data_IF_879401512810
#
_entry.id   IF_879401512810
#
_cell.length_a   1.000
_cell.length_b   1.000
_cell.length_c   1.000
_cell.angle_alpha   90.00
_cell.angle_beta   90.00
_cell.angle_gamma   90.00
#
_symmetry.space_group_name_H-M   'P 1'
#
loop_
_entity.id
_entity.type
_entity.pdbx_description
1 polymer ?
#
# COMPACT_ATOMS: atom_id res chain seq x y z
N UNK A 1 9.50 1.31 -18.77
CA UNK A 1 9.72 2.88 -18.48
C UNK A 1 8.41 2.79 -17.08
N UNK A 2 8.68 3.62 -16.11
CA UNK A 2 8.18 3.68 -14.95
C UNK A 2 7.10 4.88 -14.58
N UNK A 3 5.88 4.67 -13.82
CA UNK A 3 4.77 5.08 -13.51
C UNK A 3 5.14 6.08 -11.95
N UNK A 4 4.92 7.47 -12.05
CA UNK A 4 4.74 8.17 -10.65
C UNK A 4 3.63 8.39 -10.12
N UNK A 5 3.75 8.58 -9.22
CA UNK A 5 2.55 9.04 -7.93
C UNK A 5 3.19 10.01 -7.05
N UNK A 6 2.73 11.15 -6.97
CA UNK A 6 2.58 12.67 -6.82
C UNK A 6 1.86 12.40 -5.80
N UNK A 7 2.97 12.18 -4.68
CA UNK A 7 2.03 12.08 -3.07
C UNK A 7 1.79 13.84 -2.19
N UNK A 8 0.81 14.81 -1.87
CA UNK A 8 1.51 15.37 -1.78
C UNK A 8 0.75 15.71 0.52
N UNK A 9 1.00 16.24 0.73
CA UNK A 9 0.71 16.46 2.82
C UNK A 9 -0.89 16.11 2.87
N UNK A 10 -1.34 17.24 2.84
CA UNK A 10 -2.54 17.44 2.69
C UNK A 10 -3.35 18.09 1.52
N UNK A 11 -5.45 17.97 1.40
CA UNK A 11 -6.10 18.53 0.89
C UNK A 11 -5.27 19.68 0.44
N UNK A 12 -5.40 20.64 1.55
CA UNK A 12 -4.57 22.36 1.40
C UNK A 12 -3.53 22.77 0.22
N UNK A 13 -2.75 21.71 0.21
CA UNK A 13 -1.84 21.43 -0.94
C UNK A 13 -1.82 21.03 -2.35
N UNK A 14 -3.00 21.16 -2.79
CA UNK A 14 -3.89 21.04 -4.36
C UNK A 14 -3.41 21.48 -5.10
N UNK A 15 -2.80 22.98 -5.05
CA UNK A 15 -2.17 23.90 -5.91
C UNK A 15 -1.02 23.26 -6.53
N UNK A 16 -0.56 22.35 -5.91
CA UNK A 16 0.84 21.71 -6.51
C UNK A 16 0.52 20.99 -7.67
N UNK A 17 -0.81 20.04 -7.17
CA UNK A 17 -1.17 18.93 -8.23
C UNK A 17 -1.87 19.92 -9.22
N UNK A 18 -2.57 21.10 -9.06
CA UNK A 18 -3.10 22.18 -9.89
C UNK A 18 -2.27 22.40 -10.90
N UNK A 19 -1.04 23.09 -10.23
CA UNK A 19 0.21 23.34 -11.28
C UNK A 19 0.53 22.07 -12.20
N UNK A 20 1.12 20.89 -11.50
CA UNK A 20 1.12 19.97 -12.55
C UNK A 20 0.16 19.47 -14.02
N UNK A 21 -1.17 19.25 -13.03
CA UNK A 21 -1.97 19.39 -14.32
C UNK A 21 -2.06 20.64 -15.43
N UNK A 22 -1.87 21.44 -15.50
CA UNK A 22 -1.84 22.86 -16.14
C UNK A 22 -0.50 22.73 -16.70
N UNK A 23 0.32 22.01 -16.40
CA UNK A 23 1.76 21.90 -17.27
C UNK A 23 1.37 21.00 -18.45
N UNK A 24 1.44 20.15 -17.94
CA UNK A 24 1.38 18.48 -18.78
C UNK A 24 -0.07 19.01 -19.78
N UNK A 25 -0.92 19.60 -19.29
CA UNK A 25 -2.50 19.38 -19.85
C UNK A 25 -2.02 19.90 -21.54
N UNK A 26 -0.62 20.79 -21.73
CA UNK A 26 -0.26 21.13 -23.37
C UNK A 26 -0.43 19.94 -23.97
N UNK A 27 -0.73 19.60 -25.48
CA UNK A 27 -0.95 18.60 -26.45
C UNK A 27 0.54 18.09 -26.43
N UNK A 28 1.50 18.55 -26.64
CA UNK A 28 3.18 18.05 -26.16
C UNK A 28 3.31 17.30 -25.26
N UNK A 29 2.39 17.74 -24.11
CA UNK A 29 3.04 16.63 -23.13
C UNK A 29 1.57 15.77 -22.35
N UNK A 30 0.85 15.35 -22.92
CA UNK A 30 -0.59 15.25 -22.50
C UNK A 30 -0.45 13.74 -21.95
N UNK A 31 0.37 13.25 -23.03
CA UNK A 31 0.30 11.66 -23.10
C UNK A 31 1.50 11.24 -21.77
N UNK A 32 2.12 12.71 -20.40
CA UNK A 32 2.73 11.95 -19.75
C UNK A 32 1.83 11.84 -18.24
N UNK A 33 0.82 12.57 -18.48
CA UNK A 33 -0.51 12.33 -17.29
C UNK A 33 -1.02 10.98 -17.22
N UNK A 34 -0.92 10.60 -18.13
CA UNK A 34 -1.29 8.88 -18.55
C UNK A 34 0.24 7.77 -17.41
N UNK A 35 1.12 8.28 -17.18
CA UNK A 35 2.15 7.94 -16.39
C UNK A 35 2.17 8.36 -14.89
N UNK A 36 1.07 9.41 -14.62
CA UNK A 36 1.02 9.94 -13.35
C UNK A 36 -0.18 9.50 -12.64
N UNK A 37 -0.03 9.71 -11.13
CA UNK A 37 -1.27 9.26 -10.35
C UNK A 37 -1.07 10.33 -9.31
N UNK A 38 -1.98 10.63 -8.63
CA UNK A 38 -2.00 11.23 -7.13
C UNK A 38 -2.58 10.32 -6.07
N UNK A 39 -1.86 11.01 -4.86
CA UNK A 39 -1.81 10.90 -3.28
C UNK A 39 -1.78 11.78 -2.42
N UNK A 40 -2.73 11.11 -1.50
CA UNK A 40 -2.48 12.40 -0.15
C UNK A 40 -2.36 11.57 1.37
N UNK A 41 -1.07 11.93 1.37
CA UNK A 41 -0.59 10.76 2.55
C UNK A 41 -0.23 11.05 3.49
N UNK A 42 -0.77 12.41 4.27
CA UNK A 42 -1.09 12.75 5.73
C UNK A 42 -2.18 12.67 6.40
N UNK A 43 -3.20 11.74 5.82
CA UNK A 43 -4.90 10.94 6.65
C UNK A 43 -5.31 12.57 6.39
N UNK A 44 -5.96 13.08 5.73
CA UNK A 44 -6.91 13.94 5.81
C UNK A 44 -7.87 12.73 5.70
N UNK A 45 -9.67 13.91 6.30
CA UNK A 45 -10.63 12.73 6.06
C UNK A 45 -10.76 12.32 4.31
N UNK A 46 -10.92 11.09 4.39
CA UNK A 46 -11.19 10.88 2.90
C UNK A 46 -12.31 11.28 2.06
N UNK A 47 -13.28 11.86 2.50
CA UNK A 47 -14.17 12.43 2.41
C UNK A 47 -13.59 14.07 1.60
N UNK A 48 -12.70 14.56 2.57
CA UNK A 48 -12.02 15.74 2.22
C UNK A 48 -11.28 15.45 0.44
N UNK A 49 -10.82 14.78 0.15
CA UNK A 49 -9.67 13.92 -0.76
C UNK A 49 -10.14 13.77 -1.72
N UNK A 50 -11.66 13.12 -1.79
CA UNK A 50 -12.54 12.68 -3.02
C UNK A 50 -13.07 14.10 -3.00
N UNK A 51 -13.16 15.05 -2.33
CA UNK A 51 -13.80 16.75 -2.99
C UNK A 51 -13.24 17.66 -3.64
N UNK A 52 -11.91 17.07 -3.03
CA UNK A 52 -10.25 17.54 -3.80
C UNK A 52 -10.27 17.47 -5.10
N UNK A 53 -10.18 16.03 -5.43
CA UNK A 53 -10.18 15.39 -6.56
C UNK A 53 -11.17 15.38 -7.39
N UNK A 54 -13.06 15.96 -7.20
CA UNK A 54 -13.61 16.23 -7.86
C UNK A 54 -13.35 17.93 -8.56
N UNK A 55 -12.82 18.39 -7.20
CA UNK A 55 -12.99 20.10 -7.65
C UNK A 55 -11.39 20.52 -8.90
N UNK A 56 -10.63 19.36 -8.98
CA UNK A 56 -9.68 19.45 -9.97
C UNK A 56 -9.91 18.30 -11.10
N UNK A 57 -10.97 18.46 -10.88
CA UNK A 57 -11.27 16.88 -12.01
C UNK A 57 -10.51 15.74 -12.51
N UNK A 58 -9.79 15.49 -11.57
CA UNK A 58 -9.29 13.86 -11.48
C UNK A 58 -10.48 12.87 -11.46
N UNK A 59 -10.41 11.94 -12.08
CA UNK A 59 -11.21 10.54 -12.65
C UNK A 59 -10.83 9.46 -12.07
N UNK A 60 -9.30 9.30 -11.92
CA UNK A 60 -8.35 7.96 -12.34
C UNK A 60 -6.76 8.53 -11.41
N UNK A 61 -6.24 7.46 -11.50
CA UNK A 61 -4.94 7.46 -11.09
C UNK A 61 -4.96 8.02 -9.85
N UNK A 62 -6.01 7.26 -8.88
CA UNK A 62 -5.83 7.71 -7.40
C UNK A 62 -5.36 6.50 -6.40
N UNK A 63 -4.06 6.83 -5.53
CA UNK A 63 -3.80 6.09 -4.57
C UNK A 63 -4.11 6.71 -3.51
N UNK A 64 -4.79 5.96 -2.24
CA UNK A 64 -5.27 6.23 -0.70
C UNK A 64 -4.12 5.32 0.07
N UNK A 65 -2.82 6.27 0.48
CA UNK A 65 -2.46 6.05 1.92
C UNK A 65 -3.38 5.99 3.35
N UNK A 66 -3.03 4.89 3.88
CA UNK A 66 -3.17 4.80 5.36
C UNK A 66 -2.55 4.19 6.53
N UNK A 67 -1.18 4.71 7.21
CA UNK A 67 -0.87 4.81 8.23
C UNK A 67 0.06 5.72 9.29
N UNK A 68 0.85 5.33 9.64
CA UNK A 68 1.28 6.16 10.76
C UNK A 68 3.25 5.53 10.89
N UNK A 69 4.43 6.47 10.86
CA UNK A 69 5.29 6.04 11.46
C UNK A 69 5.36 4.58 12.49
N UNK A 70 6.03 3.79 11.61
CA UNK A 70 6.43 2.49 12.69
C UNK A 70 6.76 2.65 14.07
N UNK A 71 7.31 3.60 14.28
CA UNK A 71 7.73 3.75 15.87
C UNK A 71 6.24 4.38 16.79
N UNK A 72 5.15 4.45 16.42
CA UNK A 72 4.33 4.66 16.97
C UNK A 72 2.59 4.17 16.41
N UNK A 73 3.15 3.13 15.43
CA UNK A 73 1.95 2.77 14.87
C UNK A 73 0.90 1.68 15.47
N UNK A 74 1.54 1.30 17.22
CA UNK A 74 0.72 0.27 17.71
C UNK A 74 -0.05 1.20 18.53
N UNK A 75 -0.01 2.58 18.51
CA UNK A 75 -1.25 3.23 18.95
C UNK A 75 -2.67 3.05 18.74
N UNK A 76 -2.48 2.98 16.90
CA UNK A 76 -3.81 3.85 15.91
C UNK A 76 -4.48 2.18 15.38
N UNK A 77 -5.66 3.06 15.23
CA UNK A 77 -6.52 1.76 14.95
C UNK A 77 -6.36 1.71 13.27
N UNK A 78 -6.76 0.80 12.43
CA UNK A 78 -6.90 0.68 11.21
C UNK A 78 -8.18 1.04 10.46
N UNK A 79 -9.44 1.53 11.33
CA UNK A 79 -10.75 1.72 10.94
C UNK A 79 -10.40 2.93 9.35
N UNK A 80 -10.00 3.23 9.70
CA UNK A 80 -9.56 4.97 8.44
C UNK A 80 -8.78 3.89 7.39
N UNK A 81 -8.41 2.50 7.26
CA UNK A 81 -7.36 1.37 6.14
C UNK A 81 -8.57 0.99 6.05
N UNK A 82 -9.37 0.45 6.60
CA UNK A 82 -10.65 -0.49 6.02
C UNK A 82 -11.80 0.25 5.48
N UNK A 83 -12.20 1.57 6.04
CA UNK A 83 -12.80 2.63 5.28
C UNK A 83 -12.01 2.94 4.01
N UNK A 84 -11.14 3.05 3.82
CA UNK A 84 -10.19 3.34 2.48
C UNK A 84 -10.70 2.23 1.60
N UNK A 85 -10.33 0.89 1.97
CA UNK A 85 -10.67 -0.37 1.33
C UNK A 85 -11.92 -0.67 0.61
N UNK A 86 -12.83 -0.34 1.82
CA UNK A 86 -14.19 -0.43 1.54
C UNK A 86 -14.75 0.61 0.38
N UNK A 87 -14.50 1.51 0.45
CA UNK A 87 -14.98 3.15 -0.49
C UNK A 87 -14.20 2.67 -1.79
N UNK A 88 -13.16 2.00 -2.12
CA UNK A 88 -12.26 1.70 -3.05
C UNK A 88 -13.51 0.62 -3.99
N UNK A 89 -13.63 -0.53 -3.02
CA UNK A 89 -14.77 -1.36 -3.61
C UNK A 89 -16.07 -1.26 -4.13
N UNK A 90 -16.55 0.05 -3.43
CA UNK A 90 -17.82 0.16 -3.86
C UNK A 90 -17.67 1.38 -5.42
N UNK A 91 -18.92 0.96 -5.78
CA UNK A 91 -19.30 1.93 -7.13
C UNK A 91 -19.21 3.33 -6.87
N UNK A 92 -18.81 3.87 -5.66
CA UNK A 92 -19.29 5.07 -5.78
C UNK A 92 -18.00 5.85 -5.04
N UNK A 93 -16.84 4.74 -4.94
CA UNK A 93 -15.65 5.04 -4.30
C UNK A 93 -14.82 5.90 -5.02
N UNK A 94 -13.59 6.93 -5.17
CA UNK A 94 -12.74 7.55 -5.96
C UNK A 94 -11.53 6.98 -5.91
N UNK A 95 -11.00 5.89 -5.03
CA UNK A 95 -9.70 5.29 -4.93
C UNK A 95 -9.74 4.52 -6.22
N UNK A 96 -8.59 4.28 -6.73
CA UNK A 96 -8.26 3.21 -7.74
C UNK A 96 -6.88 2.35 -7.15
N UNK A 97 -6.46 2.64 -6.09
CA UNK A 97 -5.50 1.62 -5.44
C UNK A 97 -5.57 2.07 -3.41
N UNK A 98 -5.15 1.45 -3.06
CA UNK A 98 -5.13 1.77 -1.44
C UNK A 98 -3.53 0.92 -0.98
N UNK A 99 -2.73 1.67 -0.13
CA UNK A 99 -1.67 1.30 0.54
C UNK A 99 -1.56 1.15 1.68
N UNK A 100 -0.73 0.28 2.71
CA UNK A 100 -0.72 0.56 4.05
C UNK A 100 1.14 0.72 4.34
N UNK A 101 1.06 2.00 5.04
CA UNK A 101 2.41 2.49 5.13
C UNK A 101 2.61 2.53 6.90
N UNK A 102 3.55 2.28 7.72
CA UNK A 102 4.81 1.69 7.16
C UNK A 102 4.93 0.48 7.85
N UNK A 103 4.90 -0.94 7.38
CA UNK A 103 4.39 -2.37 7.97
C UNK A 103 5.89 -3.20 7.66
N UNK A 104 6.25 -3.48 8.51
CA UNK A 104 7.72 -4.20 8.16
C UNK A 104 7.80 -5.69 8.61
N UNK A 105 6.30 -6.22 10.34
CA UNK A 105 6.64 -7.39 10.61
C UNK A 105 5.95 -8.28 9.72
N UNK A 106 6.25 -9.63 9.36
CA UNK A 106 5.78 -10.91 8.46
C UNK A 106 3.97 -10.77 8.92
N UNK A 107 4.00 -10.50 10.29
CA UNK A 107 2.07 -10.70 10.82
C UNK A 107 1.84 -9.75 10.67
N UNK A 108 1.90 -8.56 10.40
CA UNK A 108 1.27 -7.00 10.54
C UNK A 108 1.38 -6.95 8.78
N UNK A 109 2.04 -7.26 8.29
CA UNK A 109 2.01 -7.58 6.28
C UNK A 109 1.05 -8.41 5.92
N UNK A 110 1.00 -9.76 6.70
CA UNK A 110 0.01 -10.39 6.21
C UNK A 110 -1.55 -9.85 6.71
N UNK A 111 -2.09 -9.74 7.89
CA UNK A 111 -3.03 -9.11 8.24
C UNK A 111 -3.44 -7.63 7.12
N UNK A 112 -2.35 -6.81 6.89
CA UNK A 112 -2.54 -5.85 6.04
C UNK A 112 -3.14 -6.39 4.43
N UNK A 113 -2.23 -7.87 3.98
CA UNK A 113 -3.00 -8.39 2.77
C UNK A 113 -4.30 -8.78 3.13
N UNK A 114 -4.53 -9.05 4.05
CA UNK A 114 -6.20 -9.59 4.23
C UNK A 114 -6.70 -8.56 4.22
N UNK A 115 -6.75 -7.49 5.12
CA UNK A 115 -7.53 -6.07 4.85
C UNK A 115 -7.71 -5.96 3.26
N UNK A 116 -7.03 -6.51 2.23
CA UNK A 116 -7.04 -6.53 1.19
C UNK A 116 -6.67 -5.18 0.06
N UNK A 117 -5.44 -4.60 0.40
CA UNK A 117 -4.72 -3.30 0.32
C UNK A 117 -4.17 -3.99 -0.71
N UNK A 118 -3.57 -3.26 -1.82
CA UNK A 118 -2.83 -3.64 -3.43
C UNK A 118 -1.59 -2.99 -3.01
N UNK A 119 -1.30 -2.40 -1.78
CA UNK A 119 0.51 -1.80 -1.75
C UNK A 119 0.55 -2.07 -0.16
N UNK A 120 1.97 -1.89 -0.05
CA UNK A 120 2.72 -1.95 1.20
C UNK A 120 3.93 -1.18 1.28
N UNK A 121 4.02 -0.32 2.24
CA UNK A 121 5.45 0.85 2.29
C UNK A 121 5.87 0.14 3.41
N UNK A 122 7.44 -0.43 3.31
CA UNK A 122 8.08 -1.60 4.22
C UNK A 122 9.32 -1.22 4.43
N UNK A 123 10.08 -0.93 5.28
CA UNK A 123 11.85 -1.33 5.37
C UNK A 123 12.11 -2.28 5.27
N UNK A 124 11.33 -3.16 5.42
CA UNK A 124 11.51 -4.78 5.15
C UNK A 124 10.95 -5.41 3.87
N UNK A 125 11.39 -5.39 2.80
CA UNK A 125 10.56 -6.13 1.58
C UNK A 125 10.83 -7.59 1.26
N UNK A 126 11.61 -7.96 2.05
CA UNK A 126 12.10 -9.24 2.49
C UNK A 126 10.95 -10.17 2.86
N UNK A 127 10.33 -9.46 3.77
CA UNK A 127 9.19 -9.97 4.91
C UNK A 127 8.15 -9.39 3.30
N UNK A 128 8.02 -9.00 3.04
CA UNK A 128 6.74 -9.05 2.17
C UNK A 128 6.91 -10.10 1.51
N UNK A 129 8.18 -9.99 0.29
CA UNK A 129 8.33 -11.33 -0.22
C UNK A 129 8.35 -12.77 0.33
N UNK A 130 8.48 -12.77 1.46
CA UNK A 130 8.42 -14.06 2.29
C UNK A 130 6.69 -14.34 2.42
N UNK A 131 6.25 -13.58 2.91
CA UNK A 131 4.55 -13.73 3.32
C UNK A 131 3.86 -14.17 1.85
N UNK A 132 4.52 -13.61 0.66
CA UNK A 132 3.48 -13.56 -0.65
C UNK A 132 4.08 -14.85 -0.90
N UNK A 133 4.83 -15.64 -0.95
CA UNK A 133 5.78 -16.81 -1.50
C UNK A 133 5.09 -18.07 -0.43
N UNK A 134 4.43 -17.67 0.95
CA UNK A 134 3.57 -18.45 1.48
C UNK A 134 2.03 -19.05 1.40
N UNK A 135 1.91 -20.23 1.04
CA UNK A 135 0.27 -20.69 1.76
C UNK A 135 -0.36 -19.37 2.62
N UNK A 136 -1.39 -19.08 2.11
CA UNK A 136 -2.53 -19.39 1.10
C UNK A 136 -2.06 -17.77 -0.43
N UNK A 137 -1.10 -17.31 0.14
CA UNK A 137 -1.07 -16.40 -0.43
C UNK A 137 -0.25 -15.98 -1.62
N UNK A 138 0.30 -17.33 -2.32
CA UNK A 138 1.17 -17.64 -3.05
C UNK A 138 0.07 -18.42 -4.51
N UNK A 139 -0.98 -18.62 -3.94
CA UNK A 139 -1.77 -19.25 -4.73
C UNK A 139 -2.97 -18.10 -5.33
N UNK A 140 -3.05 -16.73 -4.59
CA UNK A 140 -3.67 -15.74 -5.00
C UNK A 140 -3.66 -14.78 -5.34
N UNK A 141 -2.43 -14.03 -5.06
CA UNK A 141 -1.39 -12.90 -5.14
C UNK A 141 -0.28 -12.97 -5.53
N UNK A 142 0.00 -11.97 -6.45
CA UNK A 142 1.17 -11.99 -7.46
C UNK A 142 1.66 -10.54 -7.19
N UNK A 143 3.26 -10.26 -7.11
CA UNK A 143 4.16 -8.94 -6.75
C UNK A 143 3.27 -8.56 -8.57
N UNK A 144 3.57 -6.99 -8.95
CA UNK A 144 2.72 -5.90 -9.50
C UNK A 144 4.20 -6.06 -10.54
N UNK A 145 3.94 -6.43 -12.07
CA UNK A 145 4.99 -6.07 -12.89
C UNK A 145 4.93 -4.80 -13.69
N UNK A 146 5.52 -4.51 -14.60
CA UNK A 146 5.46 -3.77 -15.62
C UNK A 146 4.20 -3.47 -16.35
N UNK A 147 3.14 -5.11 -16.90
CA UNK A 147 1.97 -5.23 -17.29
C UNK A 147 1.24 -4.78 -16.52
N UNK A 148 0.62 -4.93 -14.95
CA UNK A 148 0.13 -4.33 -14.19
C UNK A 148 -0.09 -2.92 -14.60
N UNK A 149 -1.54 -2.49 -14.32
CA UNK A 149 -1.34 -1.08 -14.95
C UNK A 149 -1.62 -0.48 -13.04
N UNK A 150 -0.97 0.13 -12.87
CA UNK A 150 -1.30 0.77 -11.11
C UNK A 150 -2.27 1.41 -11.20
N UNK A 151 -3.36 2.02 -12.36
CA UNK A 151 -4.45 2.51 -11.97
C UNK A 151 -5.58 1.95 -12.58
N UNK A 152 -5.60 0.81 -12.72
CA UNK A 152 -6.56 -0.11 -12.73
C UNK A 152 -6.75 -0.84 -11.14
N UNK A 153 -8.27 -0.54 -10.96
CA UNK A 153 -8.78 -0.64 -9.70
C UNK A 153 -9.16 -2.69 -10.02
N UNK A 154 -8.89 -3.55 -8.51
CA UNK A 154 -9.42 -4.32 -8.63
C UNK A 154 -10.18 -4.44 -7.84
N UNK A 155 -11.37 -5.53 -8.23
CA UNK A 155 -12.53 -5.61 -6.88
C UNK A 155 -12.46 -7.29 -6.57
N UNK A 156 -11.75 -7.54 -5.89
CA UNK A 156 -11.20 -8.88 -5.19
C UNK A 156 -12.23 -9.00 -4.51
N UNK A 157 -13.24 -10.07 -4.27
CA UNK A 157 -14.10 -10.38 -3.06
C UNK A 157 -13.60 -11.59 -2.19
N UNK A 158 -12.08 -12.46 -2.97
CA UNK A 158 -12.26 -13.37 -2.61
C UNK A 158 -11.15 -13.32 -1.31
N UNK A 159 -10.55 -12.63 -1.14
CA UNK A 159 -9.36 -12.82 0.64
C UNK A 159 -9.87 -12.38 1.85
N UNK A 160 -11.35 -11.43 1.73
CA UNK A 160 -11.72 -11.06 3.03
C UNK A 160 -12.18 -11.73 3.89
N UNK A 161 -11.44 -12.66 5.01
CA UNK A 161 -12.12 -13.52 5.92
C UNK A 161 -13.02 -12.66 6.71
N UNK A 162 -13.97 -12.27 6.82
CA UNK A 162 -14.83 -11.13 7.26
C UNK A 162 -14.94 -11.40 8.70
N UNK A 163 -14.55 -12.26 9.26
CA UNK A 163 -14.89 -12.79 10.80
C UNK A 163 -13.25 -12.46 11.29
N UNK A 164 -12.34 -11.95 11.07
CA UNK A 164 -11.35 -11.37 11.52
C UNK A 164 -11.08 -9.74 11.69
N UNK A 165 -12.27 -8.96 11.65
CA UNK A 165 -12.91 -7.49 11.97
C UNK A 165 -11.94 -7.12 13.20
N UNK A 166 -10.89 -8.13 13.80
CA UNK A 166 -10.30 -7.87 14.84
C UNK A 166 -9.24 -6.45 14.78
N UNK A 167 -10.11 -4.88 15.77
CA UNK A 167 -9.77 -3.81 14.96
C UNK A 167 -8.36 -3.59 16.04
N UNK A 168 -7.44 -4.62 16.22
CA UNK A 168 -6.34 -4.70 16.66
C UNK A 168 -4.72 -4.05 15.48
N UNK A 169 -5.15 -2.42 16.09
CA UNK A 169 -3.56 -2.18 15.50
C UNK A 169 -2.82 -3.24 15.16
N UNK A 170 -2.26 -2.66 14.06
CA UNK A 170 -1.76 -2.75 12.97
C UNK A 170 -0.22 -2.31 13.27
N UNK A 171 0.72 -2.88 14.16
CA UNK A 171 2.15 -1.97 14.53
C UNK A 171 2.72 -2.37 16.23
N UNK A 172 3.77 -1.95 16.14
CA UNK A 172 4.72 -1.86 17.50
C UNK A 172 5.60 -2.95 16.98
N UNK A 173 6.74 -2.55 17.06
CA UNK A 173 8.11 -3.90 16.75
C UNK A 173 8.81 -3.48 18.33
N UNK A 174 8.84 -4.45 19.34
CA UNK A 174 9.89 -4.59 20.29
C UNK A 174 10.75 -5.71 19.41
N UNK A 175 11.73 -6.15 19.54
CA UNK A 175 12.77 -6.82 18.91
C UNK A 175 12.94 -8.24 19.71
N UNK A 176 11.85 -8.28 19.84
CA UNK A 176 11.59 -9.96 20.82
C UNK A 176 10.68 -11.06 20.20
N UNK A 177 11.32 -11.50 19.18
CA UNK A 177 11.29 -12.94 18.93
C UNK A 177 12.51 -13.73 18.81
N UNK A 178 13.52 -13.62 19.59
CA UNK A 178 14.19 -14.38 20.45
C UNK A 178 13.29 -15.26 21.04
N UNK A 179 13.08 -16.32 20.37
CA UNK A 179 12.66 -17.73 21.25
C UNK A 179 11.86 -18.63 20.29
N UNK A 180 12.66 -19.41 19.16
CA UNK A 180 12.26 -20.87 18.79
C UNK A 180 13.70 -21.29 17.82
N UNK A 181 14.95 -21.19 18.37
CA UNK A 181 15.95 -21.62 17.92
C UNK A 181 15.65 -23.45 17.85
N UNK A 182 15.53 -24.02 16.55
CA UNK A 182 15.94 -25.15 16.49
C UNK A 182 17.35 -25.20 16.62
N UNK A 183 17.61 -26.23 18.07
CA UNK A 183 18.71 -26.30 18.34
C UNK A 183 19.43 -27.17 17.68
N UNK A 184 19.62 -27.56 16.62
CA UNK A 184 20.41 -27.87 15.54
C UNK A 184 21.37 -26.91 14.31
N UNK A 185 21.51 -25.83 14.51
CA UNK A 185 22.46 -24.90 13.17
C UNK A 185 23.80 -25.50 13.27
N UNK A 186 24.57 -25.96 12.31
CA UNK A 186 25.63 -26.64 12.28
C UNK A 186 26.33 -25.36 10.94
N UNK A 187 27.34 -24.46 11.75
CA UNK A 187 27.90 -23.55 11.52
C UNK A 187 28.63 -23.75 10.31
N UNK A 188 28.74 -24.90 9.58
CA UNK A 188 29.50 -25.40 8.78
C UNK A 188 28.85 -25.25 7.56
N UNK A 189 27.77 -25.59 7.63
CA UNK A 189 26.59 -25.38 5.87
C UNK A 189 26.62 -24.17 5.50
N UNK A 190 27.72 -22.91 6.00
CA UNK A 190 27.57 -21.56 5.33
C UNK A 190 28.57 -21.30 4.23
N UNK A 191 29.69 -22.60 4.60
CA UNK A 191 30.88 -22.54 3.47
C UNK A 191 31.01 -22.81 2.04
N UNK A 192 29.54 -23.51 1.89
CA UNK A 192 29.24 -24.38 0.52
C UNK A 192 29.22 -23.07 -0.66
N UNK A 193 28.50 -21.91 -0.14
CA UNK A 193 27.49 -21.61 -1.47
C UNK A 193 28.82 -20.47 -2.65
N UNK A 194 29.95 -20.64 -1.92
CA UNK A 194 31.03 -19.65 -2.84
C UNK A 194 32.07 -20.12 -2.80
N UNK A 195 32.37 -21.17 -3.69
CA UNK A 195 33.25 -21.29 -4.89
C UNK A 195 33.24 -21.92 -6.11
N UNK A 196 33.61 -21.79 -7.42
CA UNK A 196 33.94 -21.93 -8.34
C UNK A 196 32.45 -22.07 -9.38
#
# INVERSE_FOLDING_TARGET
MVNVLLSIGYVKDKNVIKGVLKYFKKEERMHILDKIGFDVGMNDPLEKIGRMYKQLGIRGHRWQGDGLSNCVRFLVPVARLLEAVKARDSQKGYMDKVYHWTVDLPHFIRKSIEHGVDGIITNRPDNVLQVLNSTPYSELLKVANFSDSPWTRFIEPTLRNDTDRNTEVLGGGDYEERARHPTNFDPTEITAFWTD
#
